data_IF_485980494994
#
_entry.id   IF_485980494994
#
_cell.length_a   1.000
_cell.length_b   1.000
_cell.length_c   1.000
_cell.angle_alpha   90.00
_cell.angle_beta   90.00
_cell.angle_gamma   90.00
#
_symmetry.space_group_name_H-M   'P 1'
#
loop_
_entity.id
_entity.type
_entity.pdbx_description
1 polymer ?
#
# COMPACT_ATOMS: atom_id res chain seq x y z
N UNK A 1 -49.56 10.93 -25.61
CA UNK A 1 -48.89 9.86 -25.95
C UNK A 1 -47.77 10.19 -24.82
N UNK A 2 -47.97 8.78 -23.84
CA UNK A 2 -46.83 8.25 -23.24
C UNK A 2 -46.50 9.49 -21.55
N UNK A 3 -47.26 9.09 -20.87
CA UNK A 3 -46.49 9.07 -18.93
C UNK A 3 -45.59 8.82 -18.65
N UNK A 4 -45.19 9.63 -17.94
CA UNK A 4 -43.86 9.02 -16.83
C UNK A 4 -42.70 7.86 -16.25
N UNK A 5 -42.00 8.51 -16.48
CA UNK A 5 -41.02 7.98 -14.83
C UNK A 5 -39.95 8.52 -14.55
N UNK A 6 -39.70 9.35 -13.98
CA UNK A 6 -38.76 9.46 -12.87
C UNK A 6 -38.62 8.61 -11.46
N UNK A 7 -37.96 7.39 -11.83
CA UNK A 7 -38.18 6.65 -10.71
C UNK A 7 -36.47 6.79 -10.12
N UNK A 8 -36.51 7.37 -8.83
CA UNK A 8 -35.70 6.93 -7.64
C UNK A 8 -34.84 6.00 -7.70
N UNK A 9 -33.48 5.69 -7.92
CA UNK A 9 -32.60 4.60 -7.83
C UNK A 9 -32.50 3.89 -6.47
N UNK A 10 -33.81 3.31 -6.22
CA UNK A 10 -34.32 2.68 -4.74
C UNK A 10 -32.84 2.16 -4.08
N UNK A 11 -32.55 1.87 -2.53
CA UNK A 11 -31.83 1.42 -2.00
C UNK A 11 -31.99 -0.29 -2.16
N UNK A 12 -32.19 -0.91 -2.81
CA UNK A 12 -32.77 -2.22 -2.86
C UNK A 12 -31.55 -3.05 -3.34
N UNK A 13 -30.53 -2.31 -4.21
CA UNK A 13 -29.64 -3.49 -4.34
C UNK A 13 -28.61 -4.17 -3.85
N UNK A 14 -27.87 -2.83 -2.44
CA UNK A 14 -27.57 -3.68 -1.18
C UNK A 14 -27.98 -4.91 -0.57
N UNK A 15 -29.28 -5.27 -0.19
CA UNK A 15 -30.25 -6.16 0.64
C UNK A 15 -30.31 -7.67 -0.02
N UNK A 16 -30.58 -7.30 -1.31
CA UNK A 16 -30.97 -8.74 -2.17
C UNK A 16 -30.11 -9.36 -2.63
N UNK A 17 -28.66 -9.46 -2.40
CA UNK A 17 -27.53 -10.31 -2.60
C UNK A 17 -27.14 -11.42 -1.47
N UNK A 18 -28.11 -11.32 -0.86
CA UNK A 18 -27.64 -12.29 0.47
C UNK A 18 -28.56 -13.59 0.74
N UNK A 19 -29.09 -13.92 -0.05
CA UNK A 19 -30.34 -15.08 0.22
C UNK A 19 -30.28 -15.89 -1.52
N UNK A 20 -29.17 -16.60 -1.70
CA UNK A 20 -29.89 -17.93 -2.33
C UNK A 20 -28.51 -19.07 -2.26
N UNK A 21 -28.63 -19.89 -1.23
CA UNK A 21 -28.47 -21.46 -1.62
C UNK A 21 -27.74 -22.57 -1.16
N UNK A 22 -29.02 -23.19 -0.22
CA UNK A 22 -28.49 -23.86 0.88
C UNK A 22 -28.37 -25.56 -0.02
N UNK A 23 -27.96 -26.40 0.54
CA UNK A 23 -27.85 -27.67 0.46
C UNK A 23 -27.00 -28.36 -0.75
N UNK A 24 -25.68 -28.94 -0.57
CA UNK A 24 -25.08 -29.95 -1.41
C UNK A 24 -23.87 -30.48 -1.34
N UNK A 25 -23.22 -29.29 -1.87
CA UNK A 25 -21.66 -29.12 -2.46
C UNK A 25 -20.94 -27.77 -1.87
N UNK A 26 -20.95 -27.69 -0.12
CA UNK A 26 -21.29 -26.62 0.08
C UNK A 26 -19.52 -25.37 -0.33
N UNK A 27 -18.80 -26.62 0.24
CA UNK A 27 -17.19 -26.21 0.42
C UNK A 27 -17.09 -25.88 -0.68
N UNK A 28 -16.90 -26.20 -1.64
CA UNK A 28 -16.37 -25.68 -2.98
C UNK A 28 -17.13 -24.48 -3.96
N UNK A 29 -18.34 -24.67 -3.82
CA UNK A 29 -18.89 -23.62 -4.59
C UNK A 29 -18.44 -22.04 -3.23
N UNK A 30 -18.69 -22.31 -2.15
CA UNK A 30 -18.21 -21.20 -2.11
C UNK A 30 -17.19 -20.57 -1.56
N UNK A 31 -16.12 -21.55 -1.21
CA UNK A 31 -14.66 -21.10 -2.19
C UNK A 31 -14.56 -20.64 -3.75
N UNK A 32 -15.03 -20.60 -4.80
CA UNK A 32 -15.29 -20.23 -5.70
C UNK A 32 -16.16 -19.27 -5.83
N UNK A 33 -16.96 -18.69 -4.96
CA UNK A 33 -17.71 -17.98 -5.07
C UNK A 33 -17.16 -16.69 -3.89
N UNK A 34 -16.27 -17.08 -3.33
CA UNK A 34 -15.13 -16.17 -2.08
C UNK A 34 -13.99 -15.40 -3.66
N UNK A 35 -13.94 -16.70 -4.22
CA UNK A 35 -12.61 -16.01 -5.27
C UNK A 35 -13.23 -15.00 -6.53
N UNK A 36 -14.41 -15.22 -6.87
CA UNK A 36 -15.28 -14.31 -7.76
C UNK A 36 -15.66 -13.14 -7.12
N UNK A 37 -16.02 -13.11 -5.98
CA UNK A 37 -15.99 -11.81 -5.03
C UNK A 37 -14.76 -10.91 -5.14
N UNK A 38 -13.47 -11.73 -4.46
CA UNK A 38 -12.72 -11.06 -4.49
C UNK A 38 -12.04 -10.39 -5.68
N UNK A 39 -12.47 -11.07 -7.07
CA UNK A 39 -11.78 -10.42 -8.06
C UNK A 39 -12.87 -9.41 -8.44
N UNK A 40 -14.14 -9.26 -8.11
CA UNK A 40 -15.38 -8.68 -8.74
C UNK A 40 -14.93 -7.38 -7.78
N UNK A 41 -14.70 -7.35 -6.90
CA UNK A 41 -13.90 -6.12 -5.58
C UNK A 41 -12.79 -5.83 -6.41
N UNK A 42 -11.76 -6.44 -6.70
CA UNK A 42 -10.37 -5.44 -7.36
C UNK A 42 -11.21 -4.64 -8.28
N UNK A 43 -11.51 -5.47 -9.52
CA UNK A 43 -12.11 -4.62 -10.67
C UNK A 43 -12.72 -3.56 -10.81
N UNK A 44 -13.85 -3.58 -9.64
CA UNK A 44 -14.80 -2.51 -9.23
C UNK A 44 -13.95 -1.46 -8.84
N UNK A 45 -13.07 -1.76 -8.04
CA UNK A 45 -11.98 -0.89 -7.57
C UNK A 45 -10.72 -0.19 -8.67
N UNK A 46 -10.42 -0.96 -9.46
CA UNK A 46 -10.05 -0.49 -10.71
C UNK A 46 -10.65 0.13 -11.66
N UNK A 47 -11.89 0.04 -11.80
CA UNK A 47 -13.04 1.07 -12.78
C UNK A 47 -13.46 2.02 -12.28
N UNK A 48 -13.21 2.21 -10.62
CA UNK A 48 -13.44 3.80 -10.14
C UNK A 48 -11.66 4.68 -9.93
N UNK A 49 -10.77 3.72 -10.10
CA UNK A 49 -9.44 4.42 -10.37
C UNK A 49 -9.45 4.93 -11.80
N UNK A 50 -10.12 4.44 -13.20
CA UNK A 50 -9.89 4.31 -14.50
C UNK A 50 -11.22 5.57 -14.45
N UNK A 51 -12.00 5.90 -13.73
CA UNK A 51 -13.22 6.77 -13.65
C UNK A 51 -12.64 8.77 -13.03
N UNK A 52 -11.28 8.18 -12.06
CA UNK A 52 -11.24 9.06 -11.53
C UNK A 52 -11.96 9.38 -10.18
N UNK A 53 -12.98 8.31 -9.84
CA UNK A 53 -13.27 8.25 -8.37
C UNK A 53 -12.98 8.19 -6.81
N UNK A 54 -12.10 9.18 -7.27
CA UNK A 54 -11.62 9.05 -5.61
C UNK A 54 -12.39 8.87 -4.51
N UNK A 55 -13.89 9.94 -4.38
CA UNK A 55 -14.28 9.59 -3.11
C UNK A 55 -15.34 8.49 -2.94
N UNK A 56 -15.71 7.65 -3.61
CA UNK A 56 -16.21 6.50 -4.42
C UNK A 56 -15.25 5.23 -3.95
N UNK A 57 -13.96 5.42 -4.40
CA UNK A 57 -13.59 4.63 -3.94
C UNK A 57 -12.58 4.40 -2.22
N UNK A 58 -12.72 5.48 -2.14
CA UNK A 58 -12.76 5.69 -0.48
C UNK A 58 -13.41 4.75 0.67
N UNK A 59 -14.70 5.64 0.00
CA UNK A 59 -16.05 4.73 0.17
C UNK A 59 -16.25 3.06 0.42
N UNK A 60 -15.92 3.00 -0.87
CA UNK A 60 -15.43 1.45 -1.35
C UNK A 60 -14.57 0.45 -0.81
N UNK A 61 -13.54 1.26 -0.09
CA UNK A 61 -12.56 0.23 0.55
C UNK A 61 -13.33 0.16 2.33
N UNK A 62 -13.86 1.28 3.04
CA UNK A 62 -14.76 1.13 4.14
C UNK A 62 -15.78 -0.10 3.94
N UNK A 63 -16.29 0.09 2.97
CA UNK A 63 -17.63 -0.99 2.69
C UNK A 63 -17.36 -2.41 2.59
N UNK A 64 -16.20 -2.71 1.95
CA UNK A 64 -15.11 -3.90 1.81
C UNK A 64 -15.10 -4.49 2.90
N UNK A 65 -15.13 -3.84 4.19
CA UNK A 65 -14.74 -4.44 5.56
C UNK A 65 -15.01 -5.43 5.70
N UNK A 66 -16.74 -5.97 5.82
CA UNK A 66 -17.38 -7.01 6.11
C UNK A 66 -16.72 -8.46 5.78
N UNK A 67 -16.53 -8.07 4.32
CA UNK A 67 -15.88 -9.23 3.42
C UNK A 67 -14.79 -9.57 3.78
N UNK A 68 -13.65 -8.55 4.51
CA UNK A 68 -12.28 -9.00 4.59
C UNK A 68 -12.17 -10.00 6.19
N UNK A 69 -13.48 -9.97 6.29
CA UNK A 69 -13.51 -11.45 7.63
C UNK A 69 -13.59 -12.54 7.43
N UNK A 70 -14.49 -12.52 5.82
CA UNK A 70 -14.63 -13.94 5.34
C UNK A 70 -13.76 -14.85 4.75
N UNK A 71 -12.67 -14.03 4.62
CA UNK A 71 -11.36 -14.79 3.96
C UNK A 71 -9.94 -14.79 4.58
N UNK A 72 -8.96 -15.69 4.44
CA UNK A 72 -7.76 -15.31 5.01
C UNK A 72 -7.50 -14.02 5.21
N UNK A 73 -6.25 -13.73 6.58
CA UNK A 73 -6.01 -13.02 6.75
C UNK A 73 -4.68 -11.85 5.44
N UNK A 74 -4.09 -13.42 4.89
CA UNK A 74 -3.03 -13.16 4.05
C UNK A 74 -3.95 -12.61 2.66
N UNK A 75 -5.08 -12.70 1.72
CA UNK A 75 -5.58 -12.57 0.88
C UNK A 75 -6.59 -11.10 1.22
N UNK A 76 -6.62 -10.91 2.79
CA UNK A 76 -7.29 -9.71 2.75
C UNK A 76 -6.64 -8.95 3.03
N UNK A 77 -5.28 -9.13 3.83
CA UNK A 77 -4.17 -8.05 3.27
C UNK A 77 -3.47 -7.18 1.82
N UNK A 78 -3.70 -8.78 1.00
CA UNK A 78 -3.30 -8.22 -0.35
C UNK A 78 -4.47 -7.60 -0.73
N UNK A 79 -5.80 -7.83 -0.82
CA UNK A 79 -6.75 -7.20 -1.24
C UNK A 79 -7.02 -5.64 -1.25
N UNK A 80 -6.35 -5.24 0.68
CA UNK A 80 -6.56 -3.92 0.67
C UNK A 80 -5.43 -2.84 0.27
N UNK A 81 -4.22 -3.90 0.47
CA UNK A 81 -2.74 -3.29 -0.30
C UNK A 81 -3.44 -2.60 -1.96
N UNK A 82 -3.83 -3.58 -2.33
CA UNK A 82 -4.08 -3.15 -3.95
C UNK A 82 -5.45 -2.21 -3.97
N UNK A 83 -6.22 -2.44 -3.16
CA UNK A 83 -7.36 -1.41 -3.11
C UNK A 83 -6.57 0.29 -2.89
N UNK A 84 -5.95 0.58 -1.81
CA UNK A 84 -5.15 1.48 -1.63
C UNK A 84 -3.88 2.09 -2.42
N UNK A 85 -3.28 0.83 -2.75
CA UNK A 85 -2.52 1.47 -4.18
C UNK A 85 -3.15 1.72 -6.09
N UNK A 86 -4.32 1.47 -5.76
CA UNK A 86 -5.56 2.13 -6.77
C UNK A 86 -5.87 3.39 -6.11
N UNK A 87 -6.32 3.93 -4.82
CA UNK A 87 -6.42 5.04 -4.68
C UNK A 87 -5.40 6.46 -4.43
N UNK A 88 -4.02 5.69 -4.07
CA UNK A 88 -3.33 6.78 -4.16
C UNK A 88 -2.39 6.89 -6.06
N UNK A 89 -2.84 6.10 -6.39
CA UNK A 89 -2.31 6.12 -8.26
C UNK A 89 -3.10 7.51 -8.37
N UNK A 90 -4.45 7.85 -8.19
CA UNK A 90 -5.36 8.68 -8.43
C UNK A 90 -4.99 10.45 -7.95
N UNK A 91 -3.96 10.38 -7.33
CA UNK A 91 -3.71 11.86 -7.20
C UNK A 91 -4.67 12.42 -6.46
N UNK A 92 -5.65 12.00 -5.79
CA UNK A 92 -6.79 12.12 -5.40
C UNK A 92 -6.83 13.68 -4.33
N UNK A 93 -5.75 13.92 -3.83
CA UNK A 93 -5.28 14.87 -2.81
C UNK A 93 -4.68 14.49 -1.56
N UNK A 94 -3.40 14.95 -1.41
CA UNK A 94 -2.49 15.05 -0.10
C UNK A 94 -2.68 14.86 0.79
N UNK A 95 -3.61 15.31 1.60
CA UNK A 95 -4.60 15.10 2.92
C UNK A 95 -6.00 14.15 2.74
N UNK A 96 -6.36 13.82 1.51
CA UNK A 96 -7.46 12.87 1.26
C UNK A 96 -6.29 11.42 1.90
N UNK A 97 -5.23 11.49 0.68
CA UNK A 97 -4.65 9.87 0.99
C UNK A 97 -3.68 9.89 2.34
N UNK A 98 -3.20 10.76 2.48
CA UNK A 98 -2.89 10.82 4.09
C UNK A 98 -4.07 10.20 4.96
N UNK A 99 -5.16 10.64 4.98
CA UNK A 99 -5.87 10.37 5.83
C UNK A 99 -6.86 8.79 5.46
N UNK A 100 -6.50 8.35 4.44
CA UNK A 100 -7.11 6.85 4.16
C UNK A 100 -6.50 6.11 4.51
N UNK A 101 -5.00 6.59 4.56
CA UNK A 101 -3.81 5.45 5.11
C UNK A 101 -3.72 5.00 6.05
N UNK A 102 -3.85 6.28 7.12
CA UNK A 102 -3.81 6.49 8.55
C UNK A 102 -4.74 5.56 9.04
N UNK A 103 -6.60 5.58 8.72
CA UNK A 103 -7.80 4.98 9.07
C UNK A 103 -7.85 3.81 8.56
N UNK A 104 -6.72 3.04 7.48
CA UNK A 104 -6.50 1.81 7.15
C UNK A 104 -5.24 1.13 7.71
N UNK A 105 -4.39 2.08 8.16
CA UNK A 105 -3.31 1.23 9.52
C UNK A 105 -4.22 1.29 11.07
N UNK A 106 -4.87 2.22 11.34
CA UNK A 106 -5.34 1.74 12.77
C UNK A 106 -6.52 0.45 12.74
N UNK A 107 -7.33 0.70 11.63
CA UNK A 107 -8.26 -0.84 11.27
C UNK A 107 -7.51 -2.02 11.21
N UNK A 108 -6.20 -1.72 10.63
CA UNK A 108 -5.02 -2.86 11.06
C UNK A 108 -4.68 -3.39 11.97
N UNK A 109 -4.17 -2.63 12.82
CA UNK A 109 -4.02 -2.47 14.06
C UNK A 109 -5.12 -3.36 14.76
N UNK A 110 -6.55 -2.82 15.09
CA UNK A 110 -7.50 -3.06 15.65
C UNK A 110 -7.61 -4.56 15.67
N UNK A 111 -7.35 -5.21 14.48
CA UNK A 111 -8.02 -6.40 14.08
C UNK A 111 -6.52 -7.48 13.81
N UNK A 112 -5.75 -6.84 15.04
CA UNK A 112 -4.37 -7.60 15.46
C UNK A 112 -3.63 -8.51 14.27
N UNK A 113 -3.40 -7.96 12.89
CA UNK A 113 -2.96 -8.02 11.79
C UNK A 113 -1.69 -7.30 11.93
N UNK A 114 -0.52 -8.12 12.01
CA UNK A 114 1.06 -7.56 12.42
C UNK A 114 1.50 -7.12 11.06
N UNK A 115 1.86 -8.16 9.80
CA UNK A 115 2.02 -7.27 8.74
C UNK A 115 1.72 -6.62 7.76
N UNK A 116 0.21 -6.51 7.77
CA UNK A 116 -0.59 -5.61 6.96
C UNK A 116 -0.12 -4.27 7.75
N UNK A 117 -0.19 -3.45 8.74
CA UNK A 117 0.11 -2.32 9.61
C UNK A 117 1.49 -1.61 8.51
N UNK A 118 2.29 -2.56 8.69
CA UNK A 118 3.63 -2.42 8.45
C UNK A 118 3.70 -1.96 7.27
N UNK A 119 2.88 -2.92 6.38
CA UNK A 119 2.88 -2.50 4.27
C UNK A 119 2.56 -1.31 4.46
N UNK A 120 1.11 -0.79 5.22
CA UNK A 120 0.68 0.29 5.05
C UNK A 120 1.50 1.40 5.67
N UNK A 121 2.22 1.27 6.40
CA UNK A 121 2.66 2.77 6.81
C UNK A 121 4.21 2.84 6.39
N UNK A 122 4.52 1.46 5.82
CA UNK A 122 5.51 1.75 4.28
C UNK A 122 5.40 2.39 3.13
N UNK A 123 3.74 2.04 2.99
CA UNK A 123 3.49 3.16 1.75
C UNK A 123 3.07 4.46 1.94
N UNK A 124 2.49 4.81 3.11
CA UNK A 124 2.51 5.77 4.11
C UNK A 124 3.67 6.85 4.17
N UNK A 125 4.92 6.16 4.04
CA UNK A 125 6.07 6.69 4.28
C UNK A 125 6.57 7.42 3.27
N UNK A 126 6.23 6.62 1.92
CA UNK A 126 6.65 6.88 0.05
C UNK A 126 5.68 7.83 -0.08
N UNK A 127 4.32 8.04 0.47
CA UNK A 127 3.53 9.12 0.26
C UNK A 127 4.17 10.47 0.55
N UNK A 128 4.72 10.51 1.83
CA UNK A 128 4.90 11.31 2.74
C UNK A 128 6.28 11.98 1.93
N UNK A 129 7.43 11.28 1.27
CA UNK A 129 8.23 11.46 0.72
C UNK A 129 8.04 12.02 -0.82
N UNK A 130 7.08 11.54 -1.42
CA UNK A 130 6.26 12.01 -2.53
C UNK A 130 5.77 13.46 -2.33
N UNK A 131 5.56 13.98 -1.70
CA UNK A 131 4.81 14.99 -1.05
C UNK A 131 5.40 15.86 -0.37
N UNK A 132 6.97 15.49 -0.01
CA UNK A 132 7.90 16.29 0.43
C UNK A 132 7.47 16.76 2.31
N UNK A 133 6.74 15.96 2.77
CA UNK A 133 6.31 15.81 4.08
C UNK A 133 7.91 15.25 4.50
N UNK A 134 8.97 15.35 4.84
CA UNK A 134 10.09 14.47 5.22
C UNK A 134 10.40 14.49 6.52
N UNK A 135 9.75 15.54 7.29
CA UNK A 135 10.13 15.29 8.42
C UNK A 135 8.88 14.16 9.25
N UNK A 136 7.70 14.07 9.06
CA UNK A 136 6.72 12.90 8.98
C UNK A 136 7.16 11.47 8.32
N UNK A 137 7.62 11.49 7.23
CA UNK A 137 8.55 10.66 6.82
C UNK A 137 9.45 9.95 7.91
N UNK A 138 10.75 10.53 8.48
CA UNK A 138 11.38 10.54 8.78
C UNK A 138 11.15 9.34 10.45
N UNK A 139 9.64 10.41 11.04
CA UNK A 139 9.53 10.24 12.05
C UNK A 139 8.63 8.84 12.27
N UNK A 140 7.86 8.13 11.16
CA UNK A 140 6.92 7.09 10.97
C UNK A 140 8.37 6.26 10.10
N UNK A 141 9.35 6.35 10.11
CA UNK A 141 10.31 5.40 9.13
C UNK A 141 11.29 4.93 10.18
N UNK A 142 11.37 5.89 11.41
CA UNK A 142 12.31 5.40 12.32
C UNK A 142 11.55 4.39 13.38
N UNK A 143 9.83 4.70 13.60
CA UNK A 143 9.19 3.63 14.54
C UNK A 143 9.30 2.58 14.03
N UNK A 144 8.86 2.17 12.63
CA UNK A 144 8.79 1.05 11.98
C UNK A 144 9.89 0.49 11.32
N UNK A 145 10.85 1.06 11.22
CA UNK A 145 12.32 0.20 11.42
C UNK A 145 13.10 -0.10 12.86
N UNK A 146 12.39 0.19 13.62
CA UNK A 146 12.51 -0.14 15.30
C UNK A 146 11.94 -1.64 14.86
N UNK A 147 10.92 -1.70 14.43
CA UNK A 147 9.75 -2.90 14.38
C UNK A 147 9.93 -4.07 13.70
N UNK A 148 10.27 -3.25 12.30
CA UNK A 148 10.72 -4.43 11.89
C UNK A 148 12.19 -5.19 11.59
N UNK A 149 13.00 -4.45 12.38
CA UNK A 149 14.39 -5.13 12.95
C UNK A 149 13.85 -6.22 14.28
N UNK A 150 12.88 -6.09 14.68
CA UNK A 150 12.37 -7.79 15.16
C UNK A 150 11.94 -8.82 14.62
N UNK A 151 11.53 -8.16 13.06
CA UNK A 151 10.83 -9.78 12.30
C UNK A 151 11.73 -10.01 10.93
N UNK A 152 11.48 -11.08 10.56
CA UNK A 152 11.97 -11.87 9.69
C UNK A 152 11.86 -11.13 8.06
N UNK A 153 10.58 -9.78 8.26
CA UNK A 153 10.21 -9.82 6.61
C UNK A 153 11.65 -8.70 6.05
N UNK A 154 12.62 -9.19 5.33
CA UNK A 154 13.83 -8.14 5.33
C UNK A 154 13.25 -7.76 3.70
N UNK A 155 12.53 -8.16 2.93
CA UNK A 155 12.05 -7.08 2.02
C UNK A 155 11.08 -5.64 2.28
N UNK A 156 10.69 -5.56 3.15
CA UNK A 156 9.94 -4.54 4.01
C UNK A 156 10.91 -3.85 4.60
N UNK A 157 11.89 -4.41 5.34
CA UNK A 157 13.14 -3.88 6.10
C UNK A 157 13.90 -3.23 4.58
N UNK A 158 14.44 -3.18 3.88
CA UNK A 158 15.37 -2.92 2.63
C UNK A 158 14.81 -1.52 1.91
N UNK A 159 13.34 -1.88 1.79
CA UNK A 159 12.28 -0.53 1.23
C UNK A 159 12.19 0.36 2.07
N UNK A 160 11.85 0.28 3.58
CA UNK A 160 11.78 1.29 4.76
C UNK A 160 13.41 2.15 4.84
N UNK A 161 14.30 1.08 4.77
CA UNK A 161 15.70 2.03 4.68
C UNK A 161 16.19 2.62 3.67
N UNK A 162 15.81 2.05 2.44
CA UNK A 162 15.97 2.82 1.39
C UNK A 162 15.28 4.38 1.26
N UNK A 163 14.13 4.28 1.32
CA UNK A 163 12.48 5.29 1.96
C UNK A 163 13.48 6.38 2.44
N UNK A 164 14.40 5.64 3.35
CA UNK A 164 14.78 7.17 4.79
C UNK A 164 16.52 7.26 4.23
N UNK A 165 17.19 6.76 3.35
CA UNK A 165 18.22 6.82 2.74
C UNK A 165 17.39 8.28 1.43
N UNK A 166 16.96 8.01 0.87
CA UNK A 166 16.26 9.12 -0.35
C UNK A 166 15.84 10.40 0.53
N UNK A 167 14.65 10.08 1.82
CA UNK A 167 14.05 11.48 2.58
C UNK A 167 15.48 11.94 3.11
N UNK A 168 16.81 11.72 3.67
CA UNK A 168 17.70 11.96 4.33
C UNK A 168 18.42 13.12 2.92
N UNK A 169 18.77 12.23 1.95
CA UNK A 169 19.20 12.86 0.97
C UNK A 169 18.57 14.22 0.58
N UNK A 170 17.40 14.09 0.33
CA UNK A 170 16.35 15.16 -0.28
C UNK A 170 15.94 16.85 0.81
N UNK A 171 16.70 16.12 2.37
CA UNK A 171 17.19 17.29 3.18
C UNK A 171 18.97 17.60 3.02
N UNK A 172 19.52 17.26 2.43
CA UNK A 172 20.76 17.73 2.29
C UNK A 172 21.54 17.07 3.39
N UNK A 173 20.90 15.86 3.99
CA UNK A 173 21.78 14.92 5.10
C UNK A 173 22.56 13.51 4.17
N UNK A 174 23.95 14.10 3.63
CA UNK A 174 24.38 13.29 3.05
C UNK A 174 25.15 12.29 3.55
N UNK A 175 25.72 12.54 4.87
CA UNK A 175 25.93 11.60 5.94
C UNK A 175 25.12 10.08 6.49
N UNK A 176 24.07 11.08 6.66
CA UNK A 176 22.62 10.07 7.15
C UNK A 176 21.76 9.26 6.18
N UNK A 177 21.98 10.11 4.63
CA UNK A 177 21.75 9.55 3.88
C UNK A 177 22.69 7.96 3.01
N UNK A 178 23.51 8.11 3.17
CA UNK A 178 24.48 6.91 2.87
C UNK A 178 24.51 5.92 3.62
N UNK A 179 24.62 6.37 5.46
CA UNK A 179 24.75 5.19 6.67
C UNK A 179 23.48 4.53 6.70
N UNK A 180 21.89 5.46 6.07
CA UNK A 180 20.76 4.75 5.78
C UNK A 180 21.13 3.83 4.26
N UNK A 181 21.49 4.12 3.29
CA UNK A 181 21.78 3.14 2.38
C UNK A 181 22.85 1.84 2.32
N UNK A 182 23.60 2.65 3.28
CA UNK A 182 25.02 1.37 3.68
C UNK A 182 23.67 0.08 4.51
N UNK A 183 23.33 0.43 4.95
CA UNK A 183 22.35 -0.33 6.00
C UNK A 183 21.28 -1.01 5.17
N UNK A 184 20.31 -0.47 4.19
CA UNK A 184 19.74 -1.40 3.09
C UNK A 184 20.66 -2.09 2.48
N UNK A 185 21.98 -1.96 1.69
CA UNK A 185 22.48 -2.77 0.93
C UNK A 185 23.10 -4.18 1.78
N UNK A 186 23.23 -4.02 3.06
CA UNK A 186 24.13 -4.73 4.03
C UNK A 186 22.16 -5.87 4.54
N UNK A 187 21.41 -5.20 4.70
CA UNK A 187 20.80 -5.95 4.30
C UNK A 187 19.63 -6.78 3.45
N UNK A 188 20.13 -6.24 1.92
CA UNK A 188 19.83 -6.76 0.72
C UNK A 188 20.61 -8.04 0.29
N UNK A 189 21.46 -7.70 0.89
CA UNK A 189 22.36 -9.06 0.98
C UNK A 189 22.49 -10.28 1.26
N UNK A 190 21.04 -10.26 2.41
CA UNK A 190 20.56 -11.16 2.88
C UNK A 190 19.58 -12.02 1.83
N UNK A 191 18.83 -11.71 1.30
CA UNK A 191 17.69 -11.89 0.49
C UNK A 191 18.19 -11.90 -0.95
N UNK A 192 17.60 -12.50 -1.46
CA UNK A 192 17.61 -12.50 -2.93
C UNK A 192 16.69 -11.63 -3.60
N UNK A 193 17.02 -10.17 -3.78
CA UNK A 193 16.52 -8.73 -3.84
C UNK A 193 16.03 -8.64 -5.73
N UNK A 194 14.86 -8.79 -5.37
CA UNK A 194 13.84 -8.53 -6.65
C UNK A 194 14.75 -7.34 -7.82
N UNK A 195 14.53 -7.37 -9.10
CA UNK A 195 15.45 -6.74 -9.56
C UNK A 195 14.88 -5.26 -9.86
N UNK A 196 13.94 -4.65 -9.51
CA UNK A 196 13.51 -3.45 -9.13
C UNK A 196 13.83 -3.09 -8.32
N UNK A 197 13.97 -4.00 -6.90
CA UNK A 197 14.73 -3.53 -5.70
C UNK A 197 15.87 -3.10 -5.58
N UNK A 198 16.77 -3.84 -6.42
CA UNK A 198 18.42 -3.83 -6.47
C UNK A 198 18.61 -2.89 -7.47
N UNK A 199 17.82 -2.12 -8.95
CA UNK A 199 18.10 -1.57 -9.53
C UNK A 199 17.72 -0.16 -8.49
N UNK A 200 16.94 -0.09 -7.43
CA UNK A 200 16.79 1.35 -6.74
C UNK A 200 17.41 1.71 -5.66
N UNK A 201 18.37 0.71 -5.33
CA UNK A 201 19.11 0.74 -4.49
C UNK A 201 20.50 0.89 -5.19
N UNK A 202 20.69 0.55 -6.29
CA UNK A 202 21.58 1.05 -7.28
C UNK A 202 21.55 2.73 -7.90
N UNK A 203 20.14 2.61 -8.02
CA UNK A 203 20.42 4.03 -8.65
C UNK A 203 20.42 5.01 -7.24
N UNK A 204 19.54 4.95 -5.95
CA UNK A 204 19.95 5.85 -5.19
C UNK A 204 21.64 5.73 -4.42
N UNK A 205 22.52 4.65 -4.96
CA UNK A 205 24.00 5.04 -4.90
C UNK A 205 24.75 5.87 -5.76
N UNK A 206 24.21 5.62 -6.90
CA UNK A 206 24.37 6.26 -7.92
C UNK A 206 24.22 8.19 -7.88
N UNK A 207 23.27 8.37 -7.47
CA UNK A 207 22.96 9.99 -6.57
C UNK A 207 23.45 10.45 -5.61
N UNK A 208 23.89 9.41 -4.71
CA UNK A 208 24.46 10.01 -3.55
C UNK A 208 26.38 9.56 -3.42
N UNK A 209 26.81 9.20 -4.36
CA UNK A 209 28.48 9.14 -4.96
C UNK A 209 28.14 10.27 -5.68
N UNK A 210 27.33 11.03 -6.79
CA UNK A 210 27.55 12.12 -7.38
C UNK A 210 27.89 13.41 -6.88
N UNK A 211 26.38 13.32 -5.36
CA UNK A 211 26.31 14.37 -4.42
C UNK A 211 27.17 14.67 -4.19
N UNK A 212 28.07 13.59 -3.25
CA UNK A 212 28.67 14.05 -2.06
C UNK A 212 30.39 13.87 -2.53
N UNK A 213 30.68 12.57 -3.32
CA UNK A 213 32.33 12.46 -3.56
C UNK A 213 32.79 13.40 -4.76
N UNK A 214 31.60 13.79 -5.69
CA UNK A 214 31.75 13.96 -7.34
C UNK A 214 32.53 12.66 -8.01
N UNK A 215 32.39 11.47 -7.16
CA UNK A 215 32.89 10.36 -8.00
C UNK A 215 31.61 9.85 -8.98
N UNK A 216 32.19 10.83 -10.12
CA UNK A 216 30.99 10.28 -11.23
C UNK A 216 31.38 9.01 -12.03
N UNK A 217 32.79 8.80 -11.82
CA UNK A 217 32.78 7.17 -12.51
C UNK A 217 32.16 5.88 -11.86
N UNK A 218 32.46 6.29 -10.27
CA UNK A 218 31.22 5.37 -9.85
C UNK A 218 29.91 5.31 -9.54
N UNK A 219 29.62 6.45 -9.69
CA UNK A 219 28.05 6.95 -9.67
C UNK A 219 27.23 6.40 -11.29
N UNK A 220 28.53 6.35 -12.45
CA UNK A 220 27.66 5.75 -13.39
C UNK A 220 28.01 4.36 -13.90
N UNK A 221 28.79 3.22 -12.81
CA UNK A 221 28.84 2.36 -13.03
C UNK A 221 27.52 1.13 -12.43
#
# INVERSE_FOLDING_TARGET
>A
MLFERVQSVSNSDGEQLLKLNRDGDQHNSDEENIKSKEQHILNLGEQYKKEGKAKELAEFIKATRPFLSEISKAKAAKLVRSLVDFFLDLEAGIGIEEQLCKECIELAKDERRTFLPQSLEARLIALYFDTGMFAEALTLGSTLFKELKKLDDKNLLVEVQLLESKTYHALSNLPKARAALTSARTTANYIYCPPKMQAALDLQSGILHAADEKDFKTAYS
#
